data_IF_987207646144
#
_entry.id   IF_987207646144
#
_cell.length_a   1.000
_cell.length_b   1.000
_cell.length_c   1.000
_cell.angle_alpha   90.00
_cell.angle_beta   90.00
_cell.angle_gamma   90.00
#
_symmetry.space_group_name_H-M   'P 1'
#
loop_
_entity.id
_entity.type
_entity.pdbx_description
1 polymer ?
#
# COMPACT_ATOMS: atom_id res chain seq x y z
N UNK A 1 24.38 27.58 -13.85
CA UNK A 1 23.87 26.52 -14.09
C UNK A 1 24.24 25.67 -12.79
N UNK A 2 23.36 25.98 -11.98
CA UNK A 2 24.06 24.85 -10.49
C UNK A 2 23.19 23.64 -11.05
N UNK A 3 24.79 23.14 -11.02
CA UNK A 3 24.14 21.32 -10.59
C UNK A 3 23.94 21.23 -9.31
N UNK A 4 22.18 21.16 -9.28
CA UNK A 4 21.71 20.66 -7.56
C UNK A 4 22.44 19.48 -7.51
N UNK A 5 23.55 19.07 -6.61
CA UNK A 5 23.95 18.38 -6.34
C UNK A 5 22.86 17.15 -5.80
N UNK A 6 22.81 16.07 -6.42
CA UNK A 6 21.20 14.74 -6.40
C UNK A 6 21.95 13.98 -4.93
N UNK A 7 22.55 14.86 -3.71
CA UNK A 7 22.04 14.26 -2.41
C UNK A 7 21.29 13.56 -2.39
N UNK A 8 21.02 12.00 -2.05
CA UNK A 8 19.79 11.18 -1.90
C UNK A 8 19.20 12.09 -0.65
N UNK A 9 17.94 12.20 -0.98
CA UNK A 9 17.33 12.88 -0.18
C UNK A 9 16.41 11.83 0.26
N UNK A 10 17.10 12.05 1.65
CA UNK A 10 16.96 11.21 2.82
C UNK A 10 14.95 11.25 3.32
N UNK A 11 14.41 10.32 3.59
CA UNK A 11 13.41 10.67 4.39
C UNK A 11 13.63 11.40 5.62
N UNK A 12 12.61 12.30 5.81
CA UNK A 12 13.10 12.73 7.19
C UNK A 12 13.01 12.18 8.19
N UNK A 13 13.53 12.72 9.74
CA UNK A 13 13.81 11.79 10.73
C UNK A 13 12.48 11.52 11.59
N UNK A 14 12.30 10.40 11.78
CA UNK A 14 11.48 9.86 12.48
C UNK A 14 11.13 10.53 14.12
N UNK A 15 10.65 11.38 14.48
CA UNK A 15 10.76 11.85 15.80
C UNK A 15 9.54 11.22 16.72
N UNK A 16 10.02 11.34 17.84
CA UNK A 16 9.18 10.57 19.17
C UNK A 16 8.01 12.01 19.62
N UNK A 17 7.11 11.88 20.41
CA UNK A 17 6.38 12.06 21.07
C UNK A 17 6.38 12.36 22.22
N UNK A 18 5.81 13.52 22.91
CA UNK A 18 6.35 13.38 24.40
C UNK A 18 6.31 11.68 25.65
N UNK A 19 5.17 11.20 24.85
CA UNK A 19 4.76 9.72 25.69
C UNK A 19 5.81 8.89 24.70
N UNK A 20 6.93 9.21 24.15
CA UNK A 20 7.94 8.14 23.48
C UNK A 20 7.38 7.22 22.16
N UNK A 21 6.32 7.67 21.97
CA UNK A 21 5.77 6.98 20.78
C UNK A 21 6.48 8.02 19.57
N UNK A 22 5.89 6.87 18.13
CA UNK A 22 6.27 7.94 17.00
C UNK A 22 5.08 9.21 16.89
N UNK A 23 5.63 10.33 16.91
CA UNK A 23 5.10 11.83 16.39
C UNK A 23 4.25 11.28 15.02
N UNK A 24 2.81 11.55 14.98
CA UNK A 24 1.81 11.65 14.26
C UNK A 24 2.27 12.53 12.49
N UNK A 25 2.69 14.14 13.43
CA UNK A 25 3.09 14.51 12.60
C UNK A 25 4.78 13.99 11.83
N UNK A 26 5.35 13.74 12.16
CA UNK A 26 6.45 13.59 11.63
C UNK A 26 6.66 12.02 10.94
N UNK A 27 5.78 11.23 11.12
CA UNK A 27 4.96 9.74 10.39
C UNK A 27 4.29 10.56 8.68
N UNK A 28 3.40 11.50 8.97
CA UNK A 28 2.84 11.92 7.98
C UNK A 28 4.17 12.74 7.01
N UNK A 29 5.15 13.53 7.68
CA UNK A 29 5.91 14.35 6.86
C UNK A 29 6.94 13.11 6.05
N UNK A 30 6.98 11.54 6.94
CA UNK A 30 7.44 10.56 6.32
C UNK A 30 6.83 9.91 5.06
N UNK A 31 5.39 10.12 5.44
CA UNK A 31 4.85 9.51 4.18
C UNK A 31 4.35 10.07 2.95
N UNK A 32 4.19 11.76 3.20
CA UNK A 32 4.45 12.29 1.58
C UNK A 32 5.92 12.58 1.10
N UNK A 33 7.04 12.11 1.95
CA UNK A 33 8.46 11.96 1.48
C UNK A 33 8.30 10.35 0.82
N UNK A 34 8.15 9.58 0.64
CA UNK A 34 7.65 7.94 0.46
C UNK A 34 6.67 8.41 -0.44
N UNK A 35 5.75 9.06 -0.54
CA UNK A 35 4.67 9.28 -1.60
C UNK A 35 5.38 10.41 -3.05
N UNK A 36 6.32 11.40 -2.83
CA UNK A 36 6.77 12.52 -3.94
C UNK A 36 8.71 11.52 -4.31
N UNK A 37 9.10 10.52 -3.76
CA UNK A 37 10.16 10.19 -3.95
C UNK A 37 10.38 8.53 -3.78
N UNK A 38 10.04 7.83 -3.47
CA UNK A 38 9.91 6.28 -3.57
C UNK A 38 8.58 5.87 -4.19
N UNK A 39 9.01 5.45 -5.96
CA UNK A 39 8.56 4.96 -7.13
C UNK A 39 7.66 3.74 -7.08
N UNK A 40 7.16 3.30 -5.85
CA UNK A 40 6.28 1.84 -6.00
C UNK A 40 5.39 2.65 -4.46
N UNK A 41 5.89 3.30 -3.98
CA UNK A 41 4.55 3.97 -3.12
C UNK A 41 3.70 5.03 -3.47
N UNK A 42 4.49 5.88 -4.30
CA UNK A 42 3.77 6.97 -5.20
C UNK A 42 2.81 6.14 -6.37
N UNK A 43 2.94 5.48 -6.95
CA UNK A 43 2.08 4.50 -7.46
C UNK A 43 0.79 4.47 -6.64
N UNK A 44 0.53 4.53 -5.55
CA UNK A 44 -0.96 4.76 -4.76
C UNK A 44 -1.51 5.39 -5.96
N UNK A 45 -0.79 6.64 -5.49
CA UNK A 45 -1.25 8.03 -6.43
C UNK A 45 -1.99 8.10 -7.87
N UNK A 46 -1.39 7.03 -8.66
CA UNK A 46 -1.66 6.52 -9.92
C UNK A 46 -3.32 6.88 -9.95
N UNK A 47 -3.73 6.93 -11.09
CA UNK A 47 -5.28 7.01 -11.27
C UNK A 47 -5.99 5.91 -11.52
N UNK A 48 -5.44 4.78 -12.27
CA UNK A 48 -5.76 3.21 -11.85
C UNK A 48 -5.97 2.92 -10.40
N UNK A 49 -5.51 3.44 -9.58
CA UNK A 49 -5.46 2.94 -8.29
C UNK A 49 -6.27 3.70 -7.30
N UNK A 50 -6.61 5.14 -7.79
CA UNK A 50 -7.57 5.77 -7.57
C UNK A 50 -8.99 4.91 -7.60
N UNK A 51 -9.24 4.73 -9.39
CA UNK A 51 -10.01 3.73 -9.80
C UNK A 51 -10.60 2.57 -9.25
N UNK A 52 -9.35 2.10 -8.78
CA UNK A 52 -9.85 0.96 -8.22
C UNK A 52 -9.80 0.79 -6.33
N UNK A 53 -9.54 2.17 -5.98
CA UNK A 53 -10.08 1.96 -4.16
C UNK A 53 -11.79 2.55 -4.51
N UNK A 54 -12.36 3.47 -5.50
CA UNK A 54 -13.81 3.41 -5.68
C UNK A 54 -14.45 2.58 -5.86
N UNK A 55 -13.71 1.44 -6.93
CA UNK A 55 -14.86 0.06 -7.44
C UNK A 55 -14.67 -0.54 -5.80
N UNK A 56 -13.57 -0.60 -5.13
CA UNK A 56 -13.61 -1.53 -4.02
C UNK A 56 -14.53 -0.76 -2.76
N UNK A 57 -14.47 0.34 -2.59
CA UNK A 57 -15.23 0.83 -1.47
C UNK A 57 -16.98 0.48 -2.15
N UNK A 58 -16.87 0.36 -3.67
CA UNK A 58 -18.97 0.30 -4.21
C UNK A 58 -18.63 -1.35 -3.72
N UNK A 59 -17.84 -1.89 -3.89
CA UNK A 59 -18.08 -3.34 -4.08
C UNK A 59 -18.18 -3.61 -2.25
N UNK A 60 -17.69 -3.18 -1.10
CA UNK A 60 -17.80 -3.15 -0.02
C UNK A 60 -18.78 -2.62 0.55
N UNK A 61 -19.73 -1.64 0.24
CA UNK A 61 -21.00 -1.50 0.65
C UNK A 61 -21.95 -2.10 -0.06
N UNK A 62 -21.61 -2.53 -1.46
CA UNK A 62 -22.98 -3.59 -1.75
C UNK A 62 -23.12 -5.26 -1.17
N UNK A 63 -21.78 -5.23 -0.72
CA UNK A 63 -21.88 -6.39 0.77
C UNK A 63 -21.98 -6.36 2.01
N UNK A 64 -22.19 -4.85 1.89
CA UNK A 64 -22.64 -5.02 3.94
C UNK A 64 -21.43 -4.40 4.35
N UNK A 65 -20.40 -4.15 4.06
CA UNK A 65 -18.79 -4.40 4.55
C UNK A 65 -18.60 -2.98 4.76
N UNK A 66 -18.74 -1.93 6.17
CA UNK A 66 -17.97 -0.77 6.63
C UNK A 66 -17.07 -0.14 6.00
N UNK A 67 -17.80 1.12 4.58
CA UNK A 67 -16.84 1.57 4.48
C UNK A 67 -16.36 3.18 4.85
N UNK A 68 -15.01 2.82 5.13
CA UNK A 68 -14.50 4.46 5.63
C UNK A 68 -14.46 5.59 4.52
N UNK A 69 -14.91 6.73 4.92
CA UNK A 69 -15.38 8.00 3.75
C UNK A 69 -14.14 8.31 3.46
N UNK A 70 -13.24 8.02 2.74
CA UNK A 70 -11.68 8.25 1.99
C UNK A 70 -12.27 8.95 0.91
N UNK A 71 -11.71 10.02 0.91
CA UNK A 71 -11.53 10.67 -0.85
C UNK A 71 -11.27 9.91 -2.04
N UNK A 72 -9.66 9.14 -1.81
CA UNK A 72 -8.83 8.55 -2.71
C UNK A 72 -7.81 7.98 -2.20
N UNK A 73 -7.89 6.83 -2.99
CA UNK A 73 -6.41 5.61 -2.17
C UNK A 73 -4.80 6.24 -1.82
N UNK A 74 -5.06 7.35 -2.09
CA UNK A 74 -3.70 8.26 -1.02
C UNK A 74 -4.17 8.46 0.55
N UNK A 75 -5.29 8.80 0.57
CA UNK A 75 -5.61 8.89 1.75
C UNK A 75 -6.11 7.96 3.12
N UNK A 76 -6.43 7.06 2.28
CA UNK A 76 -6.63 5.49 2.98
C UNK A 76 -5.43 5.10 2.83
N UNK A 77 -4.26 5.09 2.33
CA UNK A 77 -2.92 4.45 2.74
C UNK A 77 -2.25 5.35 3.82
N UNK A 78 -2.36 6.64 3.09
CA UNK A 78 -1.32 7.60 4.37
C UNK A 78 -2.33 7.55 5.94
N UNK A 79 -3.55 7.47 6.07
CA UNK A 79 -4.38 7.10 6.87
C UNK A 79 -4.27 5.35 7.77
N UNK A 80 -3.82 4.38 6.97
CA UNK A 80 -3.43 3.12 6.89
C UNK A 80 -2.50 3.21 7.68
N UNK A 81 -1.48 3.61 7.07
CA UNK A 81 0.16 3.86 7.90
C UNK A 81 -0.08 4.31 9.44
N UNK A 82 -0.75 5.61 9.63
CA UNK A 82 -1.00 5.83 10.62
C UNK A 82 -1.47 4.86 12.31
N UNK A 83 -2.45 4.21 11.71
CA UNK A 83 -2.99 3.50 12.25
C UNK A 83 -2.39 1.91 12.28
N UNK A 84 -1.51 1.78 11.54
CA UNK A 84 -0.96 0.92 11.72
C UNK A 84 -0.01 0.81 12.98
N UNK A 85 0.65 1.75 13.08
CA UNK A 85 1.70 2.44 14.25
C UNK A 85 0.98 2.35 15.49
N UNK A 86 -0.19 3.22 15.22
CA UNK A 86 -0.67 3.84 16.32
C UNK A 86 -1.32 2.27 17.13
N UNK A 87 -2.19 1.18 16.88
CA UNK A 87 -2.60 0.38 17.21
C UNK A 87 -1.20 -1.05 17.78
N UNK A 88 -0.08 -1.13 16.59
CA UNK A 88 0.78 -2.03 16.42
C UNK A 88 2.46 -1.23 17.30
N UNK A 89 1.99 -0.48 18.55
CA UNK A 89 2.47 0.13 19.18
C UNK A 89 4.20 -0.73 19.95
N UNK A 90 4.58 -1.63 19.58
CA UNK A 90 5.29 -2.48 20.31
C UNK A 90 6.20 -3.20 18.88
N UNK A 91 7.71 -3.50 19.29
CA UNK A 91 7.94 -4.68 18.32
C UNK A 91 7.50 -5.93 17.80
N UNK A 92 6.97 -6.29 18.79
CA UNK A 92 6.65 -7.63 18.08
C UNK A 92 5.05 -7.43 17.34
N UNK A 93 4.09 -6.64 18.23
CA UNK A 93 3.26 -6.08 17.85
C UNK A 93 3.19 -5.76 15.90
N UNK A 94 4.07 -4.75 15.73
CA UNK A 94 4.46 -4.58 14.05
C UNK A 94 5.31 -5.30 13.65
N UNK A 95 6.22 -6.13 13.91
CA UNK A 95 6.47 -7.35 13.10
C UNK A 95 5.54 -8.67 12.89
N UNK A 96 4.72 -8.92 13.94
CA UNK A 96 3.83 -9.08 13.26
C UNK A 96 2.46 -8.69 12.19
N UNK A 97 2.39 -7.47 12.24
CA UNK A 97 1.32 -6.66 11.52
C UNK A 97 1.94 -6.68 10.14
N UNK A 98 3.64 -6.70 10.32
CA UNK A 98 4.22 -6.25 8.47
C UNK A 98 4.37 -7.94 8.16
N UNK A 99 4.58 -9.05 8.81
CA UNK A 99 4.65 -10.72 8.06
C UNK A 99 2.69 -10.81 7.58
N UNK A 100 1.82 -10.33 8.14
CA UNK A 100 0.30 -10.18 7.70
C UNK A 100 0.33 -9.11 6.49
N UNK A 101 0.81 -8.01 6.46
CA UNK A 101 1.08 -7.28 5.18
C UNK A 101 1.96 -8.10 4.31
N UNK A 102 2.61 -8.53 4.28
CA UNK A 102 3.88 -9.06 3.76
C UNK A 102 3.33 -10.39 2.84
N UNK A 103 2.63 -10.82 3.69
CA UNK A 103 1.53 -12.00 3.28
C UNK A 103 0.71 -12.30 2.08
N UNK A 104 -0.37 -10.85 2.68
CA UNK A 104 -1.41 -10.15 1.78
C UNK A 104 -0.50 -10.13 0.51
N UNK A 105 0.35 -9.26 0.70
CA UNK A 105 0.91 -8.85 -0.69
C UNK A 105 1.28 -10.08 -1.64
N UNK A 106 1.85 -11.23 -1.24
CA UNK A 106 2.53 -12.34 -1.90
C UNK A 106 1.04 -12.84 -2.36
N UNK A 107 -0.33 -13.70 -1.81
CA UNK A 107 -0.92 -14.04 -1.78
C UNK A 107 -1.75 -13.15 -3.00
N UNK A 108 -1.66 -11.72 -2.99
CA UNK A 108 -2.35 -11.12 -4.12
C UNK A 108 -1.37 -11.27 -5.25
N UNK A 109 -0.17 -11.03 -5.16
CA UNK A 109 0.49 -11.09 -6.38
C UNK A 109 0.50 -12.53 -6.93
N UNK A 110 0.44 -13.07 -6.61
CA UNK A 110 -0.07 -14.67 -6.93
C UNK A 110 -1.06 -14.99 -7.34
N UNK A 111 -2.28 -14.67 -6.92
CA UNK A 111 -3.93 -14.40 -6.98
C UNK A 111 -4.03 -13.78 -8.47
N UNK A 112 -3.61 -12.31 -8.86
CA UNK A 112 -3.44 -11.39 -9.98
C UNK A 112 -2.56 -12.15 -11.01
N UNK A 113 -1.76 -12.82 -11.18
CA UNK A 113 -0.60 -13.36 -11.76
C UNK A 113 -1.27 -14.89 -12.30
N UNK A 114 -2.00 -15.73 -11.21
CA UNK A 114 -2.35 -16.58 -12.24
C UNK A 114 -3.94 -16.14 -13.04
N UNK A 115 -5.07 -15.65 -12.51
CA UNK A 115 -5.90 -14.85 -13.54
C UNK A 115 -5.03 -14.17 -14.50
N UNK A 116 -4.36 -13.88 -14.40
CA UNK A 116 -3.50 -12.67 -15.63
C UNK A 116 -3.19 -13.37 -16.92
N UNK A 117 -2.72 -14.79 -16.33
CA UNK A 117 -1.66 -16.04 -17.27
C UNK A 117 -3.38 -16.90 -17.85
N UNK A 118 -3.95 -17.15 -17.07
CA UNK A 118 -5.15 -17.87 -17.34
C UNK A 118 -6.18 -17.50 -18.43
N UNK A 119 -6.05 -15.70 -18.41
CA UNK A 119 -6.97 -15.08 -19.23
C UNK A 119 -6.24 -14.26 -20.19
N UNK A 120 -4.46 -14.27 -20.86
CA UNK A 120 -4.13 -13.17 -21.45
C UNK A 120 -4.23 -12.32 -21.26
N UNK A 121 -4.20 -11.72 -20.11
CA UNK A 121 -4.81 -10.31 -19.90
C UNK A 121 -3.40 -9.14 -20.06
N UNK A 122 -2.50 -9.60 -19.84
CA UNK A 122 -1.47 -8.84 -20.40
C UNK A 122 -1.31 -8.88 -21.97
N UNK A 123 -2.20 -9.18 -22.56
CA UNK A 123 -1.64 -8.20 -24.18
C UNK A 123 -1.59 -7.42 -24.31
N UNK A 124 -1.84 -6.61 -23.83
CA UNK A 124 -2.64 -4.76 -23.40
C UNK A 124 -2.12 -4.21 -22.19
N UNK A 125 -0.84 -3.85 -22.25
CA UNK A 125 -0.39 -3.45 -20.44
C UNK A 125 -0.32 -1.99 -20.57
N UNK A 126 -1.49 -1.61 -21.50
CA UNK A 126 -2.05 0.14 -21.57
C UNK A 126 -3.00 0.21 -20.47
N UNK A 127 -3.98 -0.87 -20.44
CA UNK A 127 -5.35 -1.23 -19.71
C UNK A 127 -5.07 -0.67 -18.45
N UNK A 128 -6.39 -0.38 -17.92
CA UNK A 128 -6.25 -0.65 -16.23
C UNK A 128 -6.53 -1.63 -15.66
N UNK A 129 -6.46 -1.87 -14.43
CA UNK A 129 -6.90 -3.36 -13.70
C UNK A 129 -8.58 -3.19 -13.92
N UNK A 130 -9.69 -2.08 -14.21
CA UNK A 130 -11.07 -2.26 -14.13
C UNK A 130 -11.29 -3.17 -15.67
N UNK A 131 -10.14 -2.48 -16.64
CA UNK A 131 -10.40 -2.59 -18.09
C UNK A 131 -10.10 -4.38 -18.60
N UNK A 132 -9.32 -4.77 -17.71
CA UNK A 132 -8.51 -6.23 -17.91
C UNK A 132 -9.71 -7.35 -17.14
N UNK A 133 -10.24 -6.69 -15.87
CA UNK A 133 -11.37 -7.23 -15.48
C UNK A 133 -12.78 -7.15 -16.25
N UNK A 134 -12.99 -6.24 -17.51
CA UNK A 134 -13.83 -6.71 -18.53
C UNK A 134 -13.88 -7.68 -19.06
N UNK A 135 -12.37 -8.49 -19.40
CA UNK A 135 -12.60 -8.94 -20.21
C UNK A 135 -12.21 -10.54 -19.16
N UNK A 136 -12.48 -10.76 -18.34
CA UNK A 136 -12.66 -11.67 -17.38
C UNK A 136 -14.31 -12.35 -17.65
N UNK A 137 -14.74 -13.40 -17.83
CA UNK A 137 -15.97 -14.18 -18.15
C UNK A 137 -16.99 -14.34 -16.57
N UNK A 138 -16.55 -14.47 -15.42
CA UNK A 138 -17.15 -14.45 -14.42
C UNK A 138 -17.04 -13.31 -13.14
N UNK A 139 -18.15 -12.57 -13.31
CA UNK A 139 -17.97 -11.94 -11.17
C UNK A 139 -17.19 -11.91 -10.39
N UNK A 140 -17.26 -13.33 -10.56
CA UNK A 140 -16.83 -13.90 -8.99
C UNK A 140 -14.69 -13.70 -9.59
N UNK A 141 -14.34 -14.13 -10.68
CA UNK A 141 -13.05 -13.88 -11.31
C UNK A 141 -12.91 -12.48 -11.42
N UNK A 142 -13.69 -11.55 -11.77
CA UNK A 142 -13.43 -10.13 -12.07
C UNK A 142 -13.13 -9.70 -10.62
N UNK A 143 -13.76 -9.94 -9.35
CA UNK A 143 -13.92 -9.39 -7.92
C UNK A 143 -12.50 -9.86 -7.38
N UNK A 144 -12.33 -11.40 -7.58
CA UNK A 144 -11.00 -11.84 -7.16
C UNK A 144 -9.72 -11.17 -7.72
N UNK A 145 -9.78 -10.56 -9.30
CA UNK A 145 -8.74 -10.30 -9.56
C UNK A 145 -8.65 -8.88 -9.26
N UNK A 146 -9.47 -7.76 -9.28
CA UNK A 146 -9.77 -6.21 -8.68
C UNK A 146 -9.10 -6.37 -7.44
N UNK A 147 -9.85 -7.11 -6.59
CA UNK A 147 -9.34 -7.26 -5.01
C UNK A 147 -7.81 -7.41 -5.02
N UNK A 148 -7.45 -8.47 -5.27
CA UNK A 148 -5.70 -8.63 -5.56
C UNK A 148 -4.85 -7.26 -6.17
N UNK A 149 -5.37 -6.56 -7.15
CA UNK A 149 -4.68 -5.42 -7.98
C UNK A 149 -4.66 -4.71 -6.95
N UNK A 150 -5.74 -3.91 -6.03
CA UNK A 150 -6.18 -3.31 -4.96
C UNK A 150 -5.21 -3.68 -4.09
N UNK A 151 -5.05 -5.02 -3.28
CA UNK A 151 -4.25 -5.38 -2.03
C UNK A 151 -3.03 -5.37 -2.54
N UNK A 152 -2.35 -5.53 -4.08
CA UNK A 152 -0.94 -5.20 -4.39
C UNK A 152 -0.62 -4.03 -4.41
N UNK A 153 -1.40 -3.06 -4.70
CA UNK A 153 -0.96 -1.62 -5.04
C UNK A 153 -1.06 -0.97 -3.36
N UNK A 154 -1.80 -1.10 -2.05
CA UNK A 154 -1.98 -0.57 -1.07
C UNK A 154 -0.98 -1.71 -0.46
N UNK A 155 -0.40 -2.67 -0.30
CA UNK A 155 0.17 -3.28 0.66
C UNK A 155 1.68 -3.32 0.22
N UNK A 156 2.16 -3.09 -1.34
CA UNK A 156 2.84 -2.42 -1.43
C UNK A 156 3.75 -1.45 -0.79
N UNK A 157 2.77 -0.21 -1.10
CA UNK A 157 3.13 1.25 -0.44
C UNK A 157 3.20 0.74 1.10
N UNK A 158 2.07 -0.03 1.55
CA UNK A 158 2.39 0.07 3.52
C UNK A 158 3.61 -0.59 3.52
N UNK A 159 4.09 -1.54 2.67
CA UNK A 159 4.81 -2.26 3.52
C UNK A 159 6.77 -1.81 3.33
N UNK A 160 6.65 -0.47 2.17
CA UNK A 160 7.68 0.05 2.19
C UNK A 160 8.06 1.09 3.26
N UNK A 161 6.81 1.82 3.53
CA UNK A 161 6.76 2.78 4.78
C UNK A 161 6.66 2.28 5.78
N UNK A 162 5.94 1.57 6.00
CA UNK A 162 6.28 0.52 7.52
C UNK A 162 7.28 0.07 8.45
N UNK A 163 7.77 -0.84 6.73
CA UNK A 163 9.21 -1.62 6.91
C UNK A 163 10.26 -0.15 7.48
N UNK A 164 10.29 0.34 6.73
CA UNK A 164 11.42 1.81 7.04
C UNK A 164 11.23 2.02 8.29
N UNK A 165 10.18 2.47 8.90
CA UNK A 165 9.72 3.08 10.21
C UNK A 165 9.77 2.01 11.11
N UNK A 166 9.94 0.84 10.79
CA UNK A 166 10.47 -0.53 11.75
C UNK A 166 11.80 -0.31 11.90
N UNK A 167 12.56 0.02 10.83
CA UNK A 167 14.37 -0.39 11.34
C UNK A 167 14.41 1.06 11.31
N UNK A 168 13.83 2.65 11.43
CA UNK A 168 14.31 3.74 12.42
C UNK A 168 13.90 3.61 13.99
N UNK A 169 12.92 2.58 14.17
CA UNK A 169 12.48 2.57 15.52
C UNK A 169 13.14 1.48 16.39
N UNK A 170 13.56 0.49 15.55
CA UNK A 170 14.36 -0.75 16.05
C UNK A 170 15.90 -0.74 15.89
N UNK A 171 16.22 -0.10 14.64
CA UNK A 171 17.69 -0.39 14.46
C UNK A 171 17.66 -1.53 13.54
N UNK A 172 17.16 -1.99 13.18
CA UNK A 172 17.35 -3.05 12.34
C UNK A 172 15.94 -3.73 11.04
N UNK A 173 16.46 -3.69 10.13
CA UNK A 173 15.79 -4.19 8.86
C UNK A 173 14.52 -5.40 9.10
N UNK A 174 13.24 -5.13 9.08
CA UNK A 174 12.31 -6.12 8.78
C UNK A 174 12.90 -6.92 8.36
N UNK A 175 12.15 -8.19 8.74
CA UNK A 175 13.09 -9.26 7.75
C UNK A 175 11.36 -10.55 8.30
N UNK A 176 11.31 -10.63 7.25
CA UNK A 176 9.60 -11.67 7.03
C UNK A 176 10.01 -12.72 7.71
N UNK A 177 8.99 -13.48 8.38
CA UNK A 177 8.90 -14.42 8.91
C UNK A 177 8.48 -15.69 8.09
N UNK A 178 9.20 -16.96 7.44
CA UNK A 178 8.69 -17.86 6.61
C UNK A 178 7.77 -18.75 7.54
#
# INVERSE_FOLDING_TARGET
METTDARAIEPPPLRAAPDGKPDPMAIADIVEWFLNYDERTARIRHPHNNELFHWKQADDEKNGIPVYPFENAEARFAVGVVQALMHNNSEPLLDLWLNDVVAALAEARETRQEITEANSLDKNPDLSPMQHADLLPTNSEKRLYLSSCWLEALCTAEARVLGWIYLKMYGKPFSPKQ
#
